data_IF_770532903257
#
_entry.id   IF_770532903257
#
_cell.length_a   1.000
_cell.length_b   1.000
_cell.length_c   1.000
_cell.angle_alpha   90.00
_cell.angle_beta   90.00
_cell.angle_gamma   90.00
#
_symmetry.space_group_name_H-M   'P 1'
#
loop_
_entity.id
_entity.type
_entity.pdbx_description
1 polymer ?
#
# COMPACT_ATOMS: atom_id res chain seq x y z
N UNK A 1 -10.29 -17.20 -2.62
CA UNK A 1 -9.50 -17.29 -0.75
C UNK A 1 -10.34 -16.14 0.25
N UNK A 2 -10.65 -16.21 1.12
CA UNK A 2 -11.21 -15.02 2.18
C UNK A 2 -9.47 -14.67 2.41
N UNK A 3 -9.98 -13.48 2.71
CA UNK A 3 -8.40 -12.45 2.91
C UNK A 3 -8.62 -12.89 4.62
N UNK A 4 -7.17 -13.42 5.04
CA UNK A 4 -6.62 -13.61 6.59
C UNK A 4 -6.04 -12.62 7.16
N UNK A 5 -6.60 -12.20 8.64
CA UNK A 5 -5.99 -11.10 9.57
C UNK A 5 -4.66 -11.17 9.55
N UNK A 6 -3.97 -10.45 9.11
CA UNK A 6 -2.30 -10.45 9.64
C UNK A 6 -2.49 -9.17 10.73
N UNK A 7 -1.16 -9.86 11.60
CA UNK A 7 -0.82 -9.06 12.68
C UNK A 7 -0.18 -7.34 11.76
N UNK A 8 -0.36 -6.61 12.95
CA UNK A 8 0.44 -4.89 12.52
C UNK A 8 2.00 -5.10 12.59
N UNK A 9 2.88 -5.71 12.48
CA UNK A 9 3.82 -5.77 12.99
C UNK A 9 4.53 -6.11 11.28
N UNK A 10 6.36 -6.03 11.25
CA UNK A 10 6.85 -6.08 10.23
C UNK A 10 6.89 -7.19 9.78
N UNK A 11 6.81 -7.80 8.57
CA UNK A 11 6.44 -9.27 7.56
C UNK A 11 8.17 -9.75 7.97
N UNK A 12 8.49 -10.74 8.29
CA UNK A 12 9.71 -11.37 8.21
C UNK A 12 10.28 -11.84 6.92
N UNK A 13 9.44 -12.85 6.28
CA UNK A 13 9.49 -13.12 5.07
C UNK A 13 9.46 -12.54 4.17
N UNK A 14 10.40 -12.01 3.41
CA UNK A 14 11.08 -11.32 2.40
C UNK A 14 9.86 -11.27 1.04
N UNK A 15 9.79 -12.91 0.49
CA UNK A 15 8.39 -12.63 -0.52
C UNK A 15 7.38 -12.54 0.03
N UNK A 16 6.96 -12.63 1.08
CA UNK A 16 5.57 -12.76 1.22
C UNK A 16 5.32 -10.45 1.45
N UNK A 17 6.40 -9.97 1.94
CA UNK A 17 6.94 -8.82 2.12
C UNK A 17 6.60 -8.17 0.83
N UNK A 18 7.21 -8.86 -0.23
CA UNK A 18 7.06 -7.90 -1.43
C UNK A 18 6.33 -7.72 -2.03
N UNK A 19 5.41 -9.24 -2.08
CA UNK A 19 3.73 -9.37 -2.68
C UNK A 19 2.65 -8.51 -2.00
N UNK A 20 3.36 -8.37 -0.41
CA UNK A 20 2.19 -7.33 0.41
C UNK A 20 2.67 -6.03 0.06
N UNK A 21 3.65 -5.78 -0.05
CA UNK A 21 4.12 -4.24 -0.56
C UNK A 21 3.13 -3.79 -1.19
N UNK A 22 3.38 -4.41 -2.68
CA UNK A 22 2.55 -4.20 -4.16
C UNK A 22 1.23 -4.12 -3.85
N UNK A 23 0.59 -5.24 -3.38
CA UNK A 23 -0.83 -5.15 -2.86
C UNK A 23 -1.30 -3.74 -1.99
N UNK A 24 -0.34 -3.77 -1.05
CA UNK A 24 -1.01 -2.21 -0.40
C UNK A 24 -0.41 -0.74 -1.27
N UNK A 25 0.83 -0.79 -1.71
CA UNK A 25 1.12 0.09 -2.15
C UNK A 25 0.02 0.70 -3.04
N UNK A 26 -0.86 -0.46 -4.45
CA UNK A 26 -1.62 -0.03 -5.22
C UNK A 26 -2.94 0.12 -4.20
N UNK A 27 -3.31 -0.22 -3.33
CA UNK A 27 -4.39 0.44 -2.63
C UNK A 27 -4.20 1.66 -1.94
N UNK A 28 -3.21 2.24 -1.98
CA UNK A 28 -2.79 3.28 -1.03
C UNK A 28 -3.06 4.07 -2.43
N UNK A 29 -2.51 3.92 -3.75
CA UNK A 29 -2.42 5.00 -4.18
C UNK A 29 -4.22 5.50 -4.74
N UNK A 30 -4.41 3.79 -5.91
CA UNK A 30 -5.88 4.27 -5.54
C UNK A 30 -6.82 5.13 -4.63
N UNK A 31 -6.86 4.84 -3.49
CA UNK A 31 -7.13 5.81 -2.23
C UNK A 31 -6.83 7.26 -2.03
N UNK A 32 -5.51 7.72 -2.45
CA UNK A 32 -5.16 9.31 -2.68
C UNK A 32 -5.90 9.66 -4.29
N UNK A 33 -6.01 8.69 -4.99
CA UNK A 33 -6.63 8.97 -6.27
C UNK A 33 -8.12 9.08 -6.08
N UNK A 34 -8.92 8.66 -5.59
CA UNK A 34 -10.28 8.35 -4.80
C UNK A 34 -9.89 9.89 -3.88
N UNK A 35 -9.39 10.15 -3.07
CA UNK A 35 -9.45 11.34 -2.31
C UNK A 35 -9.09 12.89 -2.91
N UNK A 36 -8.00 12.82 -3.90
CA UNK A 36 -8.13 13.81 -5.02
C UNK A 36 -9.50 13.74 -5.44
N UNK A 37 -9.72 13.02 -6.54
CA UNK A 37 -11.20 13.35 -7.32
C UNK A 37 -12.32 13.77 -6.73
N UNK A 38 -12.60 13.33 -5.51
CA UNK A 38 -13.66 13.21 -4.48
C UNK A 38 -13.92 14.57 -4.25
N UNK A 39 -12.75 14.94 -3.58
CA UNK A 39 -12.78 16.17 -2.84
C UNK A 39 -12.12 17.57 -3.08
N UNK A 40 -11.74 17.57 -5.08
CA UNK A 40 -10.98 18.31 -5.43
C UNK A 40 -9.71 18.81 -4.32
N UNK A 41 -8.97 17.51 -4.29
CA UNK A 41 -7.95 18.30 -3.52
C UNK A 41 -6.33 17.78 -3.84
N UNK A 42 -5.76 18.51 -3.85
CA UNK A 42 -4.18 18.21 -4.26
C UNK A 42 -3.25 17.04 -3.07
N UNK A 43 -3.03 16.29 -3.74
CA UNK A 43 -2.56 14.61 -2.72
C UNK A 43 -0.96 14.49 -3.39
N UNK A 44 -0.13 14.44 -2.23
CA UNK A 44 1.02 13.83 -2.49
C UNK A 44 1.19 12.65 -2.47
N UNK A 45 2.22 11.68 -2.49
CA UNK A 45 2.37 10.36 -2.19
C UNK A 45 4.22 9.67 -1.80
N UNK A 46 4.50 9.49 -1.36
CA UNK A 46 6.00 9.31 -1.36
C UNK A 46 5.95 7.96 -0.54
N UNK A 47 6.69 7.04 -1.38
CA UNK A 47 6.81 5.69 -1.03
C UNK A 47 8.40 4.80 -1.37
N UNK A 48 9.10 4.71 -0.45
CA UNK A 48 10.29 4.40 -0.80
C UNK A 48 10.44 2.90 -0.64
N UNK A 49 11.17 2.16 -1.44
CA UNK A 49 10.71 0.86 -1.29
C UNK A 49 12.45 0.25 -0.89
N UNK A 50 12.94 -1.45 -1.03
CA UNK A 50 13.94 -1.53 -0.13
C UNK A 50 15.28 -1.74 -1.42
N UNK A 51 14.81 -1.96 -2.74
CA UNK A 51 15.45 -1.69 -3.76
C UNK A 51 15.58 -0.36 -4.61
N UNK A 52 15.41 0.71 -3.88
CA UNK A 52 15.02 1.87 -4.53
C UNK A 52 13.64 1.75 -4.82
#
# INVERSE_FOLDING_TARGET
MVRGKTEMKRIENATIRQVTFYKRRNGLLKKACELSVLCDVEVSLVIFSQKG
#
